data_IF_446866270817
#
_entry.id   IF_446866270817
#
_cell.length_a   1.000
_cell.length_b   1.000
_cell.length_c   1.000
_cell.angle_alpha   90.00
_cell.angle_beta   90.00
_cell.angle_gamma   90.00
#
_symmetry.space_group_name_H-M   'P 1'
#
loop_
_entity.id
_entity.type
_entity.pdbx_description
1 polymer ?
#
# COMPACT_ATOMS: atom_id res chain seq x y z
N UNK A 1 -9.17 16.64 16.66
CA UNK A 1 -8.21 15.77 15.71
C UNK A 1 -9.29 15.62 14.31
N UNK A 2 -8.31 15.79 12.56
CA UNK A 2 -9.48 15.22 11.59
C UNK A 2 -8.82 14.17 11.42
N UNK A 3 -9.66 13.18 11.30
CA UNK A 3 -9.47 11.64 10.67
C UNK A 3 -8.35 11.60 10.20
N UNK A 4 -7.52 10.65 9.74
CA UNK A 4 -6.28 10.75 9.16
C UNK A 4 -6.82 9.73 8.27
N UNK A 5 -7.39 10.60 7.60
CA UNK A 5 -8.18 9.91 5.94
C UNK A 5 -7.05 9.36 5.16
N UNK A 6 -7.10 8.06 4.56
CA UNK A 6 -5.69 7.76 3.40
C UNK A 6 -6.16 8.53 2.30
N UNK A 7 -5.54 9.56 2.44
CA UNK A 7 -5.55 10.14 0.93
C UNK A 7 -4.76 9.26 -0.20
N UNK A 8 -4.90 9.21 -1.17
CA UNK A 8 -4.29 8.48 -2.23
C UNK A 8 -3.22 9.58 -2.89
N UNK A 9 -2.89 10.86 -2.49
CA UNK A 9 -1.63 11.92 -3.02
C UNK A 9 -0.66 11.34 -1.84
N UNK A 10 -0.48 10.60 -0.65
CA UNK A 10 0.08 10.49 0.45
C UNK A 10 1.24 9.74 0.58
N UNK A 11 1.90 10.02 0.15
CA UNK A 11 3.93 9.49 -0.63
C UNK A 11 4.16 8.72 0.70
N UNK A 12 3.84 9.13 1.90
CA UNK A 12 4.66 8.88 3.56
C UNK A 12 4.34 7.09 3.27
N UNK A 13 3.52 6.74 2.64
CA UNK A 13 3.19 5.16 2.64
C UNK A 13 3.61 4.31 1.38
N UNK A 14 4.76 5.00 0.45
CA UNK A 14 5.75 4.52 -0.29
C UNK A 14 6.72 3.39 0.27
N UNK A 15 7.10 3.85 1.05
CA UNK A 15 7.92 3.81 2.19
C UNK A 15 7.72 2.63 3.08
N UNK A 16 8.39 1.11 4.02
CA UNK A 16 8.18 1.17 4.77
C UNK A 16 8.59 1.97 6.48
N UNK A 17 7.43 2.11 6.97
CA UNK A 17 7.75 2.77 8.40
C UNK A 17 9.03 2.10 9.33
N UNK A 18 9.08 3.27 9.60
CA UNK A 18 10.21 3.23 10.76
C UNK A 18 9.92 2.55 12.38
N UNK A 19 10.13 1.55 12.82
CA UNK A 19 9.90 2.05 14.65
C UNK A 19 9.67 3.32 15.05
N UNK A 20 10.17 4.28 14.70
CA UNK A 20 10.16 5.39 15.77
C UNK A 20 8.78 6.24 15.06
N UNK A 21 8.60 5.96 13.51
CA UNK A 21 7.42 6.42 12.97
C UNK A 21 5.96 6.19 13.68
N UNK A 22 6.05 4.91 14.17
CA UNK A 22 4.79 4.74 15.48
C UNK A 22 4.88 5.38 16.91
N UNK A 23 4.18 6.02 17.02
CA UNK A 23 4.02 6.75 18.92
C UNK A 23 4.21 5.91 19.85
N UNK A 24 3.95 4.27 19.64
CA UNK A 24 3.82 3.40 20.68
C UNK A 24 3.39 3.66 21.81
N UNK A 25 2.25 4.50 22.17
CA UNK A 25 1.55 5.10 22.99
C UNK A 25 -0.16 4.89 22.82
N UNK A 26 -0.52 4.55 21.83
CA UNK A 26 -2.10 4.38 21.66
C UNK A 26 -2.34 5.14 20.14
N UNK A 27 -1.69 6.34 19.42
CA UNK A 27 -2.31 6.51 18.24
C UNK A 27 -3.21 5.46 17.19
N UNK A 28 -4.39 5.85 17.08
CA UNK A 28 -5.09 5.37 16.35
C UNK A 28 -5.87 5.79 15.16
N UNK A 29 -5.50 5.65 14.04
CA UNK A 29 -4.57 4.20 13.19
C UNK A 29 -3.40 4.50 13.46
N UNK A 30 -2.62 3.41 13.62
CA UNK A 30 -1.28 3.17 13.72
C UNK A 30 -0.24 3.04 12.23
N UNK A 31 0.86 3.63 12.36
CA UNK A 31 1.16 4.00 10.57
C UNK A 31 1.52 2.44 10.15
N UNK A 32 1.68 1.54 11.00
CA UNK A 32 1.85 0.47 10.50
C UNK A 32 0.12 -0.34 10.00
N UNK A 33 -0.62 -0.13 10.42
CA UNK A 33 -2.47 -0.45 9.83
C UNK A 33 -2.24 0.48 8.47
N UNK A 34 -2.01 1.72 8.87
CA UNK A 34 -2.43 2.47 7.33
C UNK A 34 -1.72 1.87 6.29
N UNK A 35 -0.18 1.56 6.65
CA UNK A 35 0.85 1.19 5.66
C UNK A 35 0.33 0.03 5.06
N UNK A 36 -0.38 -1.03 5.67
CA UNK A 36 -0.83 -2.15 5.56
C UNK A 36 -1.92 -2.39 4.15
N UNK A 37 -2.84 -1.59 5.17
CA UNK A 37 -3.81 -1.40 3.99
C UNK A 37 -3.25 -0.46 2.59
N UNK A 38 -2.22 -0.01 2.00
CA UNK A 38 -2.00 0.95 1.10
C UNK A 38 -1.00 -0.32 1.09
N UNK A 39 -0.35 -0.93 1.05
CA UNK A 39 0.49 -2.24 0.25
C UNK A 39 -0.53 -3.09 -0.17
N UNK A 40 -1.78 -3.74 0.57
CA UNK A 40 -2.59 -4.34 -0.21
C UNK A 40 -3.38 -3.63 -1.51
N UNK A 41 -3.75 -2.21 -1.10
CA UNK A 41 -4.33 -1.67 -2.96
C UNK A 41 -3.24 -1.96 -3.90
N UNK A 42 -1.92 -1.36 -3.13
CA UNK A 42 -0.93 -1.57 -4.38
C UNK A 42 -0.76 -2.78 -5.01
N UNK A 43 -0.53 -4.06 -3.91
CA UNK A 43 -0.70 -5.07 -5.05
C UNK A 43 -1.90 -5.92 -5.47
N UNK A 44 -2.83 -5.31 -5.41
CA UNK A 44 -3.92 -5.43 -6.24
C UNK A 44 -4.35 -4.45 -7.58
N UNK A 45 -3.61 -3.65 -7.51
CA UNK A 45 -3.24 -2.58 -8.74
C UNK A 45 -2.65 -3.02 -9.38
N UNK A 46 -1.12 -3.43 -9.15
CA UNK A 46 0.08 -4.46 -9.54
C UNK A 46 -0.30 -5.79 -10.30
N UNK A 47 -0.94 -6.37 -9.62
CA UNK A 47 -1.99 -7.66 -10.43
C UNK A 47 -2.32 -7.55 -11.61
N UNK A 48 -3.68 -6.18 -11.47
CA UNK A 48 -4.34 -5.95 -12.37
C UNK A 48 -3.61 -5.45 -13.70
N UNK A 49 -2.65 -4.72 -13.48
CA UNK A 49 -1.55 -4.24 -14.46
C UNK A 49 -0.86 -4.84 -14.94
N UNK A 50 -0.17 -5.81 -14.43
CA UNK A 50 0.61 -7.49 -15.23
C UNK A 50 -0.22 -7.85 -15.53
N UNK A 51 -1.63 -8.57 -15.37
CA UNK A 51 -2.80 -8.97 -16.36
C UNK A 51 -3.10 -8.83 -17.49
N UNK A 52 -2.77 -6.82 -17.68
CA UNK A 52 -3.41 -6.26 -18.86
C UNK A 52 -1.60 -6.35 -19.93
N UNK A 53 -0.86 -7.07 -18.88
CA UNK A 53 0.73 -6.37 -19.97
C UNK A 53 1.00 -7.80 -19.77
N UNK A 54 1.16 -8.83 -19.23
CA UNK A 54 1.67 -10.02 -19.29
C UNK A 54 1.70 -10.24 -20.72
N UNK A 55 2.45 -10.48 -21.44
CA UNK A 55 3.40 -11.14 -22.77
C UNK A 55 2.38 -12.51 -22.99
N UNK A 56 1.45 -12.76 -23.90
CA UNK A 56 0.95 -13.99 -24.10
C UNK A 56 2.33 -14.86 -24.52
N UNK A 57 2.81 -15.12 -23.48
CA UNK A 57 4.37 -16.40 -23.89
C UNK A 57 3.95 -17.69 -24.02
N UNK A 58 2.71 -18.32 -23.76
CA UNK A 58 2.51 -19.76 -23.73
C UNK A 58 1.35 -20.07 -24.38
N UNK A 59 0.70 -19.51 -25.40
CA UNK A 59 -0.11 -20.09 -26.56
C UNK A 59 0.35 -19.76 -28.01
N UNK A 60 0.69 -20.02 -28.74
CA UNK A 60 0.08 -21.63 -28.71
C UNK A 60 1.55 -22.71 -29.55
N UNK A 61 1.93 -23.47 -29.94
CA UNK A 61 2.53 -24.39 -30.95
C UNK A 61 2.13 -24.21 -32.06
#
# INVERSE_FOLDING_TARGET
MPPLTIHPEDDRFRRSPLPGDCCQSGCDPCVFDLYDEALARYRTELAAWEARHRPQAARDD
#
